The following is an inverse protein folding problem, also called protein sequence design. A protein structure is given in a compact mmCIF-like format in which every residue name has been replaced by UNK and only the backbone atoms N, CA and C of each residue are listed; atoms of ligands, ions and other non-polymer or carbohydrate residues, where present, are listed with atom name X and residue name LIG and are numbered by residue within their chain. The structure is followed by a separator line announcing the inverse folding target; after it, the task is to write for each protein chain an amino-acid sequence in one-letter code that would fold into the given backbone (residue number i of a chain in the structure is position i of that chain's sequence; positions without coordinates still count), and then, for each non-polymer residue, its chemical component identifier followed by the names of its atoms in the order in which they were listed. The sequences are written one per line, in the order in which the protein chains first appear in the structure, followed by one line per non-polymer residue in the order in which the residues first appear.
data_IF_389988736343
#
_entry.id   IF_389988736343
#
_cell.length_a   1.000
_cell.length_b   1.000
_cell.length_c   1.000
_cell.angle_alpha   90.00
_cell.angle_beta   90.00
_cell.angle_gamma   90.00
#
_symmetry.space_group_name_H-M   'P 1'
#
loop_
_entity.id
_entity.type
_entity.pdbx_description
1 polymer ?
#
# COMPACT_ATOMS: atom_id res chain seq x y z
N UNK A 1 10.37 6.93 56.70
CA UNK A 1 9.52 7.47 57.17
C UNK A 1 7.87 7.67 56.39
N UNK A 2 7.11 6.92 57.39
CA UNK A 2 5.94 7.62 58.30
C UNK A 2 5.80 9.33 57.86
N UNK A 3 4.80 9.94 57.72
CA UNK A 3 3.20 9.50 57.95
C UNK A 3 2.32 10.54 58.03
N UNK A 4 0.97 10.12 57.62
CA UNK A 4 -0.42 10.90 58.18
C UNK A 4 -0.41 12.26 57.49
N UNK A 5 -1.34 12.98 57.67
CA UNK A 5 -2.66 13.15 58.13
C UNK A 5 -3.37 14.33 56.99
N UNK A 6 -4.95 13.42 57.20
CA UNK A 6 -6.07 14.26 57.54
C UNK A 6 -7.78 13.89 56.64
N UNK A 7 -8.36 12.67 57.52
CA UNK A 7 -9.54 12.94 58.71
C UNK A 7 -10.28 14.40 57.79
N UNK A 8 -11.57 14.09 57.73
CA UNK A 8 -12.84 14.89 58.08
C UNK A 8 -13.56 13.83 58.54
N UNK A 9 -14.16 13.85 59.65
CA UNK A 9 -15.08 13.32 60.51
C UNK A 9 -16.72 13.90 60.25
N UNK A 10 -17.52 13.53 60.02
CA UNK A 10 -18.79 14.74 60.28
C UNK A 10 -19.88 13.43 60.74
N UNK A 11 -20.55 13.31 61.77
CA UNK A 11 -21.34 12.60 62.03
C UNK A 11 -22.73 12.85 62.02
N UNK A 12 -23.82 12.10 61.40
CA UNK A 12 -25.36 12.12 61.44
C UNK A 12 -25.83 11.10 61.67
N UNK A 13 -27.00 10.76 62.63
CA UNK A 13 -27.16 9.84 62.84
C UNK A 13 -28.98 9.53 62.84
N UNK A 14 -29.44 8.40 62.55
CA UNK A 14 -30.80 7.86 62.42
C UNK A 14 -31.79 7.92 61.18
N UNK A 15 -33.31 7.34 60.76
CA UNK A 15 -33.42 6.25 61.78
C UNK A 15 -33.99 4.72 60.69
N UNK A 16 -34.07 3.80 61.23
CA UNK A 16 -34.08 2.57 60.66
C UNK A 16 -35.76 2.46 60.93
N UNK A 17 -36.74 2.27 59.84
CA UNK A 17 -38.29 1.43 59.37
C UNK A 17 -38.68 1.89 58.65
N UNK A 18 -39.19 0.66 57.37
CA UNK A 18 -40.63 -0.13 58.24
C UNK A 18 -40.84 -0.78 57.20
N UNK A 19 -40.72 -2.11 56.90
CA UNK A 19 -41.37 -3.21 56.49
C UNK A 19 -42.77 -3.08 55.25
N UNK A 20 -42.51 -4.07 54.32
CA UNK A 20 -43.55 -4.15 53.51
C UNK A 20 -44.23 -3.48 52.52
N UNK A 21 -44.43 -3.12 51.32
CA UNK A 21 -45.61 -3.59 50.40
C UNK A 21 -45.31 -4.58 49.15
N UNK A 22 -45.63 -5.49 48.99
CA UNK A 22 -45.25 -6.05 46.92
C UNK A 22 -46.95 -5.10 46.12
N UNK A 23 -45.84 -5.95 44.89
CA UNK A 23 -46.77 -4.95 43.79
C UNK A 23 -46.25 -3.15 43.50
N UNK A 24 -45.50 -3.17 42.11
CA UNK A 24 -46.25 -2.61 41.13
C UNK A 24 -45.17 -2.28 39.60
N UNK A 25 -45.14 -3.42 38.91
CA UNK A 25 -44.88 -2.71 37.62
C UNK A 25 -43.18 -2.93 37.12
N UNK A 26 -42.94 -3.35 36.33
CA UNK A 26 -42.48 -3.58 35.01
C UNK A 26 -42.42 -2.34 34.56
N UNK A 27 -41.40 -1.41 34.46
CA UNK A 27 -40.77 -1.28 33.22
C UNK A 27 -39.15 -0.95 33.13
N UNK A 28 -38.43 -1.74 34.33
CA UNK A 28 -36.93 -1.45 34.22
C UNK A 28 -36.04 -2.22 32.82
N UNK A 29 -36.70 -2.37 31.73
CA UNK A 29 -36.49 -3.68 30.61
C UNK A 29 -36.64 -3.11 29.45
N UNK A 30 -36.47 -1.69 29.59
CA UNK A 30 -36.27 -0.83 27.84
C UNK A 30 -35.10 0.39 27.71
N UNK A 31 -34.21 -0.12 28.79
CA UNK A 31 -32.95 0.74 28.34
C UNK A 31 -31.84 -0.22 27.99
N UNK A 32 -32.08 -1.22 28.31
CA UNK A 32 -31.00 -2.14 27.96
C UNK A 32 -31.02 -2.53 26.15
N UNK A 33 -32.05 -2.68 25.77
CA UNK A 33 -32.07 -2.92 24.43
C UNK A 33 -31.26 -2.14 23.30
N UNK A 34 -31.46 -0.77 23.37
CA UNK A 34 -30.74 0.20 22.31
C UNK A 34 -29.45 0.98 22.25
N UNK A 35 -28.89 0.00 22.97
CA UNK A 35 -27.41 0.26 23.08
C UNK A 35 -26.64 -0.50 22.08
N UNK A 36 -27.40 -2.08 22.06
CA UNK A 36 -26.79 -3.01 20.66
C UNK A 36 -26.35 -2.94 19.16
N UNK A 37 -27.15 -1.64 18.86
CA UNK A 37 -27.11 -1.69 17.14
C UNK A 37 -26.95 -0.73 16.28
N UNK A 38 -24.77 -0.23 17.17
CA UNK A 38 -24.10 0.36 16.09
C UNK A 38 -22.66 -0.08 16.40
N UNK A 39 -22.58 -1.52 16.41
CA UNK A 39 -20.94 -2.26 16.42
C UNK A 39 -21.31 -2.53 14.62
N UNK A 40 -21.33 -1.35 13.98
CA UNK A 40 -20.49 -1.09 12.42
C UNK A 40 -19.63 -1.80 12.47
N UNK A 41 -19.54 -2.81 12.03
CA UNK A 41 -18.32 -3.52 11.21
C UNK A 41 -17.64 -2.41 10.17
N UNK A 42 -16.49 -1.78 10.88
CA UNK A 42 -16.01 -1.36 9.47
C UNK A 42 -14.87 -2.34 9.45
N UNK A 43 -15.30 -3.38 8.17
CA UNK A 43 -14.29 -4.20 7.52
C UNK A 43 -13.61 -3.15 6.89
N UNK A 44 -12.47 -3.06 7.43
CA UNK A 44 -11.19 -2.27 6.88
C UNK A 44 -11.01 -3.03 5.60
N UNK A 45 -10.84 -2.75 3.95
CA UNK A 45 -10.62 -3.76 3.28
C UNK A 45 -9.22 -3.52 3.15
N UNK A 46 -8.22 -3.84 3.82
CA UNK A 46 -6.77 -3.57 3.77
C UNK A 46 -6.13 -4.58 2.43
N UNK A 47 -6.95 -4.41 1.56
CA UNK A 47 -6.36 -5.32 0.18
C UNK A 47 -4.60 -5.20 0.14
N UNK A 48 -4.25 -5.93 1.21
CA UNK A 48 -3.19 -5.50 1.17
C UNK A 48 -1.99 -6.09 -0.18
N UNK A 49 -2.22 -6.89 -0.92
CA UNK A 49 -1.84 -6.97 -2.31
C UNK A 49 -2.78 -6.85 -3.15
N UNK A 50 -2.29 -6.08 -4.45
CA UNK A 50 -2.46 -6.35 -5.56
C UNK A 50 -2.21 -6.94 -6.83
N UNK A 51 -2.28 -7.92 -7.47
CA UNK A 51 -1.48 -8.49 -8.46
C UNK A 51 -1.23 -8.50 -9.77
N UNK A 52 -0.46 -8.71 -11.05
CA UNK A 52 -0.41 -7.91 -11.97
C UNK A 52 0.56 -9.12 -12.94
N UNK A 53 0.90 -9.97 -14.22
CA UNK A 53 1.68 -10.52 -14.59
C UNK A 53 2.57 -9.72 -15.24
N UNK A 54 4.09 -10.15 -15.56
CA UNK A 54 4.95 -9.64 -15.86
C UNK A 54 4.71 -8.46 -17.49
N UNK A 55 4.10 -9.50 -18.42
CA UNK A 55 3.84 -9.11 -19.54
C UNK A 55 2.86 -7.68 -19.63
N UNK A 56 1.65 -7.93 -19.01
CA UNK A 56 1.05 -6.90 -19.06
C UNK A 56 1.31 -5.59 -18.11
N UNK A 57 2.48 -6.11 -17.40
CA UNK A 57 2.92 -5.03 -16.10
C UNK A 57 4.21 -4.13 -17.26
N UNK A 58 4.62 -4.98 -18.36
CA UNK A 58 5.29 -4.21 -19.49
C UNK A 58 4.45 -3.20 -20.38
N UNK A 59 3.26 -3.46 -20.28
CA UNK A 59 2.75 -2.66 -20.82
C UNK A 59 2.45 -3.60 -22.55
N UNK A 60 2.73 -4.78 -22.77
CA UNK A 60 2.77 -5.62 -24.05
C UNK A 60 1.85 -5.72 -24.20
N UNK A 61 0.26 -5.98 -23.47
CA UNK A 61 -0.90 -5.65 -23.78
C UNK A 61 -1.83 -4.96 -24.53
N UNK A 62 -0.69 -3.80 -24.65
CA UNK A 62 -1.09 -2.60 -25.37
C UNK A 62 -1.79 -1.41 -24.37
N UNK A 63 -1.89 -1.40 -23.01
CA UNK A 63 -2.17 -0.59 -21.93
C UNK A 63 -0.97 -1.03 -21.08
N UNK A 64 -0.69 0.85 -20.66
CA UNK A 64 0.04 1.52 -19.91
C UNK A 64 -0.71 1.03 -18.22
N UNK A 65 0.24 0.43 -17.48
CA UNK A 65 -0.32 0.01 -15.97
C UNK A 65 -0.45 1.18 -15.33
N UNK A 66 -1.16 0.86 -14.13
CA UNK A 66 -0.99 2.21 -13.38
C UNK A 66 -0.92 1.52 -12.15
N UNK A 67 0.11 2.49 -11.14
CA UNK A 67 0.45 2.06 -10.01
C UNK A 67 -0.28 3.92 -8.73
N UNK A 68 -0.72 3.50 -8.04
CA UNK A 68 -1.83 4.46 -6.96
C UNK A 68 -0.68 4.49 -5.81
N UNK A 69 -0.47 5.92 -5.40
CA UNK A 69 0.35 5.84 -3.91
C UNK A 69 -0.79 6.69 -3.17
N UNK A 70 -0.22 7.01 -2.04
CA UNK A 70 -1.18 7.86 -1.02
C UNK A 70 -0.08 8.59 -0.49
N UNK A 71 -0.98 9.44 0.70
CA UNK A 71 0.06 10.11 1.87
C UNK A 71 0.10 8.99 2.93
N UNK A 72 1.22 9.12 3.59
CA UNK A 72 1.67 8.40 4.62
C UNK A 72 1.82 7.07 4.58
N UNK A 73 1.20 6.09 3.59
CA UNK A 73 1.39 4.79 3.34
C UNK A 73 2.46 4.65 2.36
N UNK A 74 3.44 4.08 2.42
CA UNK A 74 3.95 3.52 0.72
C UNK A 74 3.58 2.48 0.04
N UNK A 75 3.36 2.69 -1.15
CA UNK A 75 3.35 1.71 -1.91
C UNK A 75 4.55 0.72 -2.64
N UNK A 76 4.30 -0.57 -2.19
CA UNK A 76 5.41 -1.43 -2.97
C UNK A 76 5.30 -2.09 -4.39
N UNK A 77 6.89 -2.05 -4.65
CA UNK A 77 6.16 -2.49 -6.04
C UNK A 77 7.14 -4.03 -6.08
N UNK A 78 6.94 -5.11 -6.19
CA UNK A 78 7.56 -5.96 -5.83
C UNK A 78 7.57 -7.03 -7.18
N UNK A 79 8.95 -7.51 -7.27
CA UNK A 79 9.12 -8.31 -8.31
C UNK A 79 9.65 -9.78 -7.92
N UNK A 80 9.78 -9.70 -6.68
CA UNK A 80 10.06 -11.54 -5.82
C UNK A 80 9.15 -12.39 -6.79
N UNK A 81 7.83 -12.30 -6.48
CA UNK A 81 7.39 -13.45 -7.97
C UNK A 81 7.33 -13.62 -9.16
N UNK A 82 7.97 -12.39 -9.92
CA UNK A 82 8.79 -12.64 -10.84
C UNK A 82 10.11 -13.27 -11.29
N UNK A 83 10.68 -13.07 -10.16
CA UNK A 83 11.96 -13.98 -10.54
C UNK A 83 13.21 -13.01 -10.36
N UNK A 84 12.88 -11.46 -10.61
CA UNK A 84 13.97 -10.47 -11.25
C UNK A 84 14.17 -9.76 -10.29
N UNK A 85 15.40 -9.30 -10.50
CA UNK A 85 16.01 -8.16 -9.91
C UNK A 85 16.57 -6.69 -10.44
N UNK A 86 16.08 -6.08 -9.84
CA UNK A 86 15.94 -4.54 -10.25
C UNK A 86 17.16 -4.17 -10.37
N UNK A 87 17.38 -3.46 -11.99
CA UNK A 87 18.94 -2.64 -11.83
C UNK A 87 18.99 -1.49 -12.38
N UNK A 88 17.64 -0.87 -13.08
CA UNK A 88 18.09 1.07 -13.07
C UNK A 88 16.09 1.22 -12.54
N UNK A 89 16.11 2.45 -12.07
CA UNK A 89 14.62 2.72 -11.72
C UNK A 89 15.16 4.31 -11.90
N UNK A 90 13.87 5.29 -12.44
CA UNK A 90 13.87 6.38 -12.82
C UNK A 90 12.22 6.98 -12.92
N UNK A 91 11.95 8.25 -12.18
CA UNK A 91 10.65 8.92 -12.57
C UNK A 91 11.23 10.11 -13.08
N UNK A 92 10.20 10.10 -14.73
CA UNK A 92 10.25 11.55 -15.05
C UNK A 92 10.12 12.86 -14.51
N UNK A 93 8.77 12.52 -13.58
CA UNK A 93 8.90 13.84 -12.35
C UNK A 93 9.16 13.61 -11.01
N UNK A 94 10.09 13.51 -10.48
CA UNK A 94 10.07 13.28 -8.89
C UNK A 94 9.61 13.95 -8.45
N UNK A 95 8.94 14.97 -8.23
CA UNK A 95 8.70 16.29 -7.48
C UNK A 95 7.65 15.84 -6.09
N UNK A 96 6.83 14.86 -6.27
CA UNK A 96 5.96 14.15 -5.40
C UNK A 96 6.14 12.69 -4.88
N UNK A 97 6.92 11.94 -5.42
CA UNK A 97 7.53 10.55 -5.20
C UNK A 97 8.71 10.45 -4.57
N UNK A 98 9.29 9.90 -3.82
CA UNK A 98 9.99 9.29 -3.01
C UNK A 98 10.69 7.62 -3.35
N UNK A 99 11.62 7.23 -3.62
CA UNK A 99 11.80 5.80 -4.24
C UNK A 99 12.73 5.68 -3.15
N UNK A 100 12.38 4.13 -2.76
CA UNK A 100 13.62 3.33 -1.85
C UNK A 100 14.01 1.40 -2.03
N UNK A 101 14.77 1.13 -1.99
CA UNK A 101 14.77 -0.29 -2.58
C UNK A 101 15.25 -1.48 -1.21
N UNK A 102 14.62 -2.63 -0.91
CA UNK A 102 14.50 -3.35 -0.11
C UNK A 102 16.45 -4.04 -0.19
N UNK A 103 17.21 -3.94 -1.01
CA UNK A 103 18.39 -4.34 -1.09
C UNK A 103 19.36 -3.31 -1.79
N UNK A 104 20.72 -3.72 -1.68
CA UNK A 104 22.15 -2.74 -2.67
C UNK A 104 21.37 -2.17 -4.11
N UNK A 105 21.15 -1.36 -4.29
CA UNK A 105 20.99 -0.70 -6.24
C UNK A 105 22.10 -0.44 -6.76
N UNK A 106 22.42 -0.80 -7.71
CA UNK A 106 23.50 0.32 -8.52
C UNK A 106 22.51 1.58 -8.44
N UNK A 107 22.74 1.93 -8.19
CA UNK A 107 23.06 3.77 -8.63
C UNK A 107 23.73 4.40 -9.46
N UNK A 108 23.91 4.20 -10.73
CA UNK A 108 24.69 4.71 -11.59
C UNK A 108 24.24 6.23 -12.20
N UNK A 109 24.66 6.96 -11.30
CA UNK A 109 24.74 8.37 -11.93
C UNK A 109 25.85 9.44 -12.19
N UNK A 110 25.83 9.88 -13.08
CA UNK A 110 27.36 10.25 -13.90
C UNK A 110 27.21 10.20 -14.93
N UNK A 111 28.81 10.87 -15.86
CA UNK A 111 29.03 10.02 -17.44
C UNK A 111 30.36 8.65 -16.75
N UNK A 112 30.50 8.38 -15.83
CA UNK A 112 31.36 7.09 -15.50
C UNK A 112 30.67 5.98 -15.22
N UNK A 113 30.17 5.58 -16.86
CA UNK A 113 29.11 4.37 -16.49
C UNK A 113 29.85 2.82 -16.87
N UNK A 114 30.95 2.59 -16.27
CA UNK A 114 31.51 1.18 -15.71
C UNK A 114 30.54 0.26 -15.15
N UNK A 115 29.79 -0.43 -16.30
CA UNK A 115 28.89 -1.45 -15.91
C UNK A 115 29.51 -2.09 -15.19
N UNK A 116 30.61 -2.67 -14.93
CA UNK A 116 31.46 -3.62 -14.92
C UNK A 116 32.74 -3.42 -13.67
N UNK A 117 32.40 -1.77 -13.57
CA UNK A 117 33.60 -1.79 -12.36
C UNK A 117 32.19 -1.02 -11.11
N UNK A 118 32.44 -1.65 -9.53
CA UNK A 118 31.91 -1.24 -8.49
C UNK A 118 30.99 -1.91 -8.25
N UNK A 119 29.78 -1.48 -7.07
CA UNK A 119 28.28 -2.31 -6.21
C UNK A 119 27.58 -2.40 -7.32
N UNK A 120 27.89 -2.29 -8.55
CA UNK A 120 26.48 -3.08 -9.86
C UNK A 120 26.41 -4.55 -9.72
N UNK A 121 27.62 -5.67 -9.16
CA UNK A 121 27.92 -6.45 -9.16
C UNK A 121 26.91 -7.47 -7.77
N UNK A 122 26.76 -6.28 -7.15
CA UNK A 122 26.03 -6.87 -5.96
C UNK A 122 24.61 -6.03 -5.92
N UNK A 123 24.60 -5.46 -7.02
CA UNK A 123 22.97 -5.16 -6.84
C UNK A 123 22.04 -6.15 -6.52
N UNK A 124 20.76 -6.51 -5.85
CA UNK A 124 19.89 -7.56 -5.07
C UNK A 124 18.55 -7.12 -4.90
N UNK A 125 17.81 -5.79 -5.19
CA UNK A 125 16.88 -5.25 -5.05
C UNK A 125 15.82 -5.93 -5.87
N UNK A 126 14.89 -6.22 -4.77
CA UNK A 126 13.64 -6.83 -5.83
C UNK A 126 12.61 -6.13 -5.44
N UNK A 127 12.45 -5.13 -4.64
CA UNK A 127 10.79 -4.21 -4.20
C UNK A 127 11.73 -2.77 -4.28
N UNK A 128 10.78 -1.90 -4.89
CA UNK A 128 10.65 -0.75 -4.73
C UNK A 128 9.56 -0.57 -3.82
N UNK A 129 10.15 0.54 -2.81
CA UNK A 129 9.06 1.44 -1.91
C UNK A 129 9.19 2.77 -2.29
N UNK A 130 7.84 3.20 -2.88
CA UNK A 130 7.33 4.12 -3.39
C UNK A 130 6.53 5.08 -2.51
N UNK A 131 6.63 6.26 -2.11
CA UNK A 131 6.14 7.15 -0.77
C UNK A 131 6.14 8.57 -1.87
N UNK A 132 4.35 9.00 -1.50
CA UNK A 132 4.37 10.25 -1.80
C UNK A 132 4.32 11.02 -0.69
N UNK A 133 5.20 11.97 -1.48
CA UNK A 133 5.61 13.44 -0.51
C UNK A 133 4.60 14.78 -0.99
N UNK A 134 4.57 15.55 -0.20
CA UNK A 134 4.03 17.09 -0.58
C UNK A 134 4.75 17.74 -2.26
N UNK A 135 4.22 18.02 -2.72
CA UNK A 135 5.06 18.69 -4.02
C UNK A 135 5.95 19.50 -3.78
N UNK A 136 7.31 19.42 -4.03
CA UNK A 136 8.67 19.94 -4.16
C UNK A 136 8.27 21.02 -5.44
N UNK A 137 8.93 22.63 -5.48
CA UNK A 137 9.03 22.94 -6.37
C UNK A 137 10.21 23.18 -6.86
N UNK A 138 10.21 22.17 -8.16
CA UNK A 138 11.74 21.92 -8.81
C UNK A 138 11.71 22.89 -10.09
N UNK A 139 12.16 23.93 -9.99
CA UNK A 139 12.48 24.91 -11.49
C UNK A 139 12.40 23.89 -12.76
N UNK A 140 11.86 24.42 -13.45
CA UNK A 140 11.38 24.14 -15.07
C UNK A 140 10.42 22.60 -15.38
N UNK A 141 10.44 22.16 -14.16
CA UNK A 141 9.17 20.76 -13.90
C UNK A 141 8.05 21.42 -13.82
N UNK A 142 7.14 20.92 -14.96
CA UNK A 142 5.59 20.77 -15.13
C UNK A 142 4.87 20.73 -14.13
N UNK A 143 3.62 21.59 -13.83
CA UNK A 143 2.80 20.50 -12.95
C UNK A 143 2.21 19.35 -13.41
N UNK A 144 2.66 18.29 -13.02
CA UNK A 144 2.02 16.97 -13.61
C UNK A 144 0.90 16.44 -12.32
N UNK A 145 -0.32 15.66 -12.70
CA UNK A 145 -1.47 15.04 -11.89
C UNK A 145 -0.78 13.53 -11.70
N UNK A 146 0.33 12.93 -12.88
CA UNK A 146 1.11 11.90 -12.75
C UNK A 146 2.38 11.53 -13.08
N UNK A 147 3.02 10.50 -12.77
CA UNK A 147 4.56 10.46 -13.17
C UNK A 147 4.55 9.19 -13.85
N UNK A 148 5.64 8.95 -14.41
CA UNK A 148 6.05 8.14 -15.38
C UNK A 148 7.39 7.26 -14.81
N UNK A 149 6.96 6.19 -14.10
CA UNK A 149 7.74 5.12 -13.14
C UNK A 149 8.50 3.99 -14.08
N UNK A 150 9.82 4.03 -14.93
CA UNK A 150 10.03 3.53 -15.19
C UNK A 150 11.46 2.24 -14.17
N UNK A 151 11.25 0.83 -14.72
CA UNK A 151 11.82 -0.29 -14.09
C UNK A 151 12.58 -0.98 -15.21
N UNK A 152 13.62 -0.87 -14.49
CA UNK A 152 14.70 -1.94 -15.59
C UNK A 152 15.19 -3.13 -14.55
N UNK A 153 14.66 -4.69 -15.40
CA UNK A 153 14.93 -5.49 -14.29
C UNK A 153 15.64 -6.20 -15.03
N UNK A 154 16.74 -7.90 -14.83
CA UNK A 154 16.81 -8.63 -15.01
C UNK A 154 16.09 -10.33 -14.26
N UNK A 155 16.29 -10.95 -15.04
CA UNK A 155 16.20 -12.42 -14.67
C UNK A 155 16.89 -13.32 -15.91
N UNK A 156 17.65 -14.26 -15.31
CA UNK A 156 17.99 -15.37 -16.37
C UNK A 156 18.83 -14.55 -17.59
N UNK A 157 19.60 -13.68 -17.29
CA UNK A 157 20.28 -12.92 -18.32
C UNK A 157 19.28 -12.01 -19.29
N UNK A 158 18.04 -12.06 -19.18
CA UNK A 158 17.45 -11.79 -19.76
C UNK A 158 16.80 -10.04 -19.22
N UNK A 159 17.24 -8.97 -19.88
CA UNK A 159 16.54 -7.64 -19.31
C UNK A 159 14.91 -7.41 -19.56
N UNK A 160 14.38 -6.83 -18.71
CA UNK A 160 12.52 -6.92 -19.21
C UNK A 160 12.48 -5.26 -18.74
N UNK A 161 11.80 -4.42 -19.12
CA UNK A 161 11.23 -2.73 -19.35
C UNK A 161 10.14 -2.69 -18.75
N UNK A 162 9.76 -2.44 -17.27
CA UNK A 162 8.57 -1.57 -17.23
C UNK A 162 8.10 -0.30 -17.08
N UNK A 163 7.13 -0.05 -17.56
CA UNK A 163 6.42 2.02 -18.07
C UNK A 163 5.41 1.76 -17.12
N UNK A 164 5.23 1.87 -15.50
CA UNK A 164 3.89 2.67 -14.86
C UNK A 164 3.80 3.61 -14.97
N UNK A 165 2.53 4.28 -15.15
CA UNK A 165 2.07 5.35 -14.71
C UNK A 165 1.37 5.68 -13.05
N UNK A 166 2.23 6.17 -12.55
CA UNK A 166 2.20 6.68 -10.90
C UNK A 166 0.98 7.65 -10.71
N UNK A 167 -0.17 7.08 -9.86
CA UNK A 167 -1.21 8.03 -9.84
C UNK A 167 -1.36 8.67 -8.24
N UNK A 168 -1.31 9.57 -8.41
CA UNK A 168 -1.60 10.44 -6.74
C UNK A 168 -2.54 10.41 -6.19
N UNK A 169 -2.91 9.46 -5.46
CA UNK A 169 -4.07 9.39 -4.81
C UNK A 169 -4.57 10.27 -3.16
N UNK A 170 -5.54 10.25 -2.94
CA UNK A 170 -5.93 11.11 -1.07
C UNK A 170 -6.31 10.24 -0.81
N UNK A 171 -6.24 10.32 0.90
CA UNK A 171 -7.26 9.32 1.83
C UNK A 171 -6.57 8.07 2.06
N UNK A 172 -7.37 6.78 2.24
CA UNK A 172 -6.93 5.52 2.89
C UNK A 172 -6.33 4.61 1.47
N UNK A 173 -5.35 4.04 1.68
CA UNK A 173 -4.51 3.03 0.65
C UNK A 173 -6.21 2.17 0.29
N UNK A 174 -5.70 1.79 -1.04
CA UNK A 174 -6.66 0.60 -1.23
C UNK A 174 -5.67 -0.66 -1.36
N UNK A 175 -4.35 -0.50 -1.54
CA UNK A 175 -3.55 -1.67 -1.48
C UNK A 175 -2.15 -1.17 -0.97
N UNK A 176 -1.21 -1.93 -0.42
CA UNK A 176 0.30 -1.48 -0.23
C UNK A 176 1.57 -2.37 -0.73
N UNK A 177 0.93 -3.18 -1.78
CA UNK A 177 1.68 -3.71 -2.62
C UNK A 177 1.65 -4.42 -3.97
N UNK A 178 2.05 -4.09 -4.64
CA UNK A 178 1.90 -4.19 -6.29
C UNK A 178 2.72 -5.45 -6.57
N UNK A 179 2.24 -6.61 -6.47
CA UNK A 179 3.38 -7.79 -7.02
C UNK A 179 3.12 -8.26 -8.46
N UNK A 180 4.42 -8.61 -9.14
CA UNK A 180 4.28 -8.83 -10.43
C UNK A 180 4.76 -10.28 -10.62
N UNK A 181 4.48 -10.98 -11.28
CA UNK A 181 4.01 -12.49 -11.14
C UNK A 181 5.03 -12.64 -12.42
N UNK A 182 5.31 -13.88 -12.57
CA UNK A 182 5.99 -14.16 -13.98
C UNK A 182 4.45 -14.58 -14.56
N UNK A 183 5.31 -14.51 -16.55
CA UNK A 183 3.69 -15.24 -16.92
C UNK A 183 3.77 -16.20 -17.07
N UNK A 184 2.67 -16.81 -17.05
CA UNK A 184 1.73 -18.12 -17.29
C UNK A 184 2.80 -19.08 -18.21
N UNK A 185 3.48 -20.40 -18.62
CA UNK A 185 3.77 -20.54 -19.50
C UNK A 185 2.84 -20.82 -20.83
N UNK A 186 3.24 -20.24 -21.65
CA UNK A 186 2.40 -20.24 -23.11
C UNK A 186 2.22 -21.88 -23.51
N UNK A 187 0.71 -22.34 -23.15
CA UNK A 187 0.08 -23.51 -24.14
C UNK A 187 0.16 -23.71 -25.72
N UNK A 188 0.76 -22.39 -26.29
CA UNK A 188 0.76 -22.17 -27.74
C UNK A 188 2.11 -21.13 -27.61
N UNK A 189 2.92 -21.77 -28.52
CA UNK A 189 4.13 -20.10 -28.86
C UNK A 189 3.49 -19.65 -29.63
N UNK A 190 2.54 -19.84 -31.00
CA UNK A 190 1.91 -18.90 -31.70
C UNK A 190 1.01 -17.30 -31.30
N UNK A 191 0.43 -17.82 -29.85
CA UNK A 191 -0.52 -17.05 -28.81
C UNK A 191 0.24 -15.60 -28.29
N UNK A 192 0.42 -14.38 -28.78
CA UNK A 192 0.62 -13.63 -27.55
C UNK A 192 0.15 -13.89 -26.13
N UNK A 193 1.02 -14.24 -25.27
CA UNK A 193 0.09 -14.34 -23.61
C UNK A 193 -0.28 -13.67 -22.98
N UNK A 194 -0.46 -12.11 -23.53
CA UNK A 194 -1.11 -10.89 -23.03
C UNK A 194 -2.19 -10.36 -24.01
N UNK A 195 -2.89 -11.06 -24.79
CA UNK A 195 -3.68 -10.62 -24.97
C UNK A 195 -4.58 -10.38 -24.31
N UNK A 196 -5.64 -9.09 -23.84
CA UNK A 196 -6.52 -9.17 -23.17
C UNK A 196 -7.53 -10.27 -23.80
N UNK A 197 -8.29 -10.90 -22.32
CA UNK A 197 -9.58 -11.34 -23.22
C UNK A 197 -10.52 -10.22 -23.68
N UNK A 198 -10.66 -10.27 -25.22
CA UNK A 198 -11.91 -9.49 -25.57
C UNK A 198 -12.88 -9.82 -24.87
N UNK A 199 -13.27 -8.55 -24.08
CA UNK A 199 -14.30 -8.63 -23.33
C UNK A 199 -15.85 -9.41 -24.42
N UNK A 200 -16.58 -9.93 -24.10
CA UNK A 200 -17.33 -11.12 -24.92
C UNK A 200 -18.64 -10.26 -25.08
N UNK A 201 -18.79 -10.01 -26.38
CA UNK A 201 -20.13 -9.25 -26.65
C UNK A 201 -21.15 -10.23 -25.72
N UNK A 202 -22.15 -8.99 -25.27
CA UNK A 202 -23.12 -9.09 -24.43
C UNK A 202 -23.88 -9.89 -24.94
N UNK A 203 -24.83 -11.42 -24.92
CA UNK A 203 -25.84 -11.85 -25.06
C UNK A 203 -26.41 -11.49 -24.30
#
# INVERSE_FOLDING_TARGET
MILLLNKLKTSGNFPKKSSRNHLFFLPSLIIATLITLFIGKAVANNAVLRSIFSCQAQGLGGVTPTIDIWYQQGTNLSFIQAGETIKKVWLNDPSQVTIDFDGPMCMQFGQDRNINQGDCQNSAARVIQLRRIPKLNIPGLPNTKNTLLTVVTEAQGKTKLYAFRVIYNQGSPEYSTLAIFADPPSPDASKPICEFPKKAPNQ
#
